data_IF_944104950631
#
_entry.id   IF_944104950631
#
_cell.length_a   1.000
_cell.length_b   1.000
_cell.length_c   1.000
_cell.angle_alpha   90.00
_cell.angle_beta   90.00
_cell.angle_gamma   90.00
#
_symmetry.space_group_name_H-M   'P 1'
#
loop_
_entity.id
_entity.type
_entity.pdbx_description
1 polymer ?
#
# COMPACT_ATOMS: atom_id res chain seq x y z
N UNK A 1 -20.96 -6.52 -52.15
CA UNK A 1 -21.03 -7.06 -50.87
C UNK A 1 -19.91 -6.42 -50.33
N UNK A 2 -20.11 -5.86 -49.29
CA UNK A 2 -18.87 -4.42 -49.13
C UNK A 2 -18.87 -4.82 -47.50
N UNK A 3 -18.11 -5.99 -46.86
CA UNK A 3 -18.20 -6.90 -45.09
C UNK A 3 -17.47 -5.70 -44.47
N UNK A 4 -18.09 -5.04 -44.28
CA UNK A 4 -17.77 -4.21 -43.08
C UNK A 4 -17.37 -5.22 -41.74
N UNK A 5 -15.70 -4.65 -41.63
CA UNK A 5 -15.38 -5.29 -40.78
C UNK A 5 -15.86 -4.37 -39.38
N UNK A 6 -16.23 -5.13 -38.53
CA UNK A 6 -16.50 -4.58 -37.13
C UNK A 6 -15.86 -4.64 -36.65
N UNK A 7 -14.59 -3.19 -37.11
CA UNK A 7 -13.63 -3.04 -35.43
C UNK A 7 -14.38 -2.72 -34.65
N UNK A 8 -14.67 -4.05 -33.46
CA UNK A 8 -15.26 -4.09 -32.50
C UNK A 8 -13.64 -3.50 -31.62
N UNK A 9 -13.93 -2.79 -31.02
CA UNK A 9 -12.32 -2.06 -30.42
C UNK A 9 -12.08 -2.73 -28.98
N UNK A 10 -11.31 -4.15 -29.50
CA UNK A 10 -11.36 -4.96 -28.74
C UNK A 10 -10.76 -4.56 -27.84
N UNK A 11 -10.66 -4.71 -26.21
CA UNK A 11 -10.15 -4.56 -25.19
C UNK A 11 -8.77 -4.70 -25.59
N UNK A 12 -7.97 -4.07 -24.45
CA UNK A 12 -5.81 -3.90 -24.78
C UNK A 12 -6.01 -5.04 -24.19
N UNK A 13 -6.76 -5.60 -23.35
CA UNK A 13 -6.24 -6.72 -22.51
C UNK A 13 -7.21 -8.28 -23.25
N UNK A 14 -7.76 -8.17 -24.11
CA UNK A 14 -8.41 -9.16 -25.17
C UNK A 14 -7.31 -9.56 -26.18
N UNK A 15 -6.99 -8.25 -26.28
CA UNK A 15 -5.85 -8.47 -27.57
C UNK A 15 -4.11 -8.88 -26.76
N UNK A 16 -4.03 -8.40 -25.56
CA UNK A 16 -2.63 -9.66 -25.31
C UNK A 16 -2.74 -10.28 -25.05
N UNK A 17 -3.96 -10.74 -24.25
CA UNK A 17 -4.43 -12.51 -23.80
C UNK A 17 -4.07 -13.19 -25.69
N UNK A 18 -4.96 -12.50 -26.76
CA UNK A 18 -5.02 -13.30 -28.63
C UNK A 18 -3.65 -13.31 -29.02
N UNK A 19 -3.11 -12.31 -28.26
CA UNK A 19 -1.32 -12.02 -29.07
C UNK A 19 -0.72 -13.11 -28.21
N UNK A 20 -0.34 -13.62 -27.05
CA UNK A 20 0.42 -14.20 -26.01
C UNK A 20 -0.09 -15.77 -26.32
N UNK A 21 -0.92 -16.05 -26.88
CA UNK A 21 -1.43 -17.26 -27.33
C UNK A 21 -1.19 -17.87 -28.56
N UNK A 22 -1.23 -16.76 -29.77
CA UNK A 22 -0.57 -16.85 -30.73
C UNK A 22 0.91 -16.73 -31.15
N UNK A 23 2.05 -16.07 -30.33
CA UNK A 23 3.03 -16.32 -29.56
C UNK A 23 3.61 -17.91 -29.29
N UNK A 24 2.61 -18.17 -28.31
CA UNK A 24 2.81 -19.60 -27.40
C UNK A 24 2.50 -20.86 -28.76
N UNK A 25 1.37 -20.53 -29.47
CA UNK A 25 1.19 -21.48 -30.57
C UNK A 25 1.80 -21.34 -31.43
N UNK A 26 2.56 -20.47 -31.80
CA UNK A 26 3.62 -20.45 -33.25
C UNK A 26 4.86 -20.74 -32.50
N UNK A 27 5.16 -21.39 -31.40
CA UNK A 27 6.37 -22.07 -30.86
C UNK A 27 5.91 -23.50 -30.38
N UNK A 28 4.34 -23.86 -30.64
CA UNK A 28 3.62 -24.95 -30.23
C UNK A 28 3.72 -25.60 -29.25
N UNK A 29 4.07 -24.49 -28.20
CA UNK A 29 4.06 -24.63 -26.61
C UNK A 29 2.63 -23.77 -26.19
N UNK A 30 2.42 -24.43 -24.51
CA UNK A 30 1.42 -23.32 -23.81
C UNK A 30 2.15 -22.07 -23.74
N UNK A 31 0.92 -20.48 -23.34
CA UNK A 31 1.36 -19.32 -23.10
C UNK A 31 1.83 -19.31 -21.75
N UNK A 32 3.25 -18.63 -22.05
CA UNK A 32 3.89 -18.44 -20.29
C UNK A 32 4.13 -17.18 -20.16
N UNK A 33 4.30 -16.91 -19.36
CA UNK A 33 4.75 -15.38 -18.71
C UNK A 33 5.42 -14.68 -19.21
N UNK A 34 6.91 -14.81 -19.94
CA UNK A 34 7.07 -14.14 -21.29
C UNK A 34 6.81 -13.70 -22.51
N UNK A 35 5.39 -14.60 -22.95
CA UNK A 35 4.14 -14.39 -23.93
C UNK A 35 3.84 -13.60 -23.88
N UNK A 36 3.03 -13.64 -22.18
CA UNK A 36 2.21 -11.89 -22.13
C UNK A 36 2.98 -10.41 -21.91
N UNK A 37 3.87 -11.05 -21.28
CA UNK A 37 5.23 -9.40 -21.07
C UNK A 37 5.15 -9.16 -22.48
N UNK A 38 5.57 -10.16 -23.77
CA UNK A 38 6.19 -10.21 -25.00
C UNK A 38 5.02 -9.26 -25.49
N UNK A 39 3.38 -9.62 -25.47
CA UNK A 39 2.58 -8.68 -26.16
C UNK A 39 2.04 -7.89 -25.26
N UNK A 40 2.38 -7.34 -23.80
CA UNK A 40 2.15 -6.44 -23.40
C UNK A 40 2.77 -5.19 -24.07
N UNK A 41 4.45 -5.58 -24.80
CA UNK A 41 4.97 -4.33 -25.43
C UNK A 41 4.64 -4.34 -26.56
N UNK A 42 4.13 -5.30 -27.42
CA UNK A 42 3.73 -5.21 -28.51
C UNK A 42 2.38 -3.75 -28.40
N UNK A 43 1.54 -4.15 -27.54
CA UNK A 43 0.73 -3.70 -27.44
C UNK A 43 0.37 -2.20 -26.35
N UNK A 44 1.56 -1.80 -26.33
CA UNK A 44 2.20 -0.70 -25.22
C UNK A 44 1.44 0.57 -25.67
N UNK A 45 1.10 0.87 -27.26
CA UNK A 45 0.67 2.45 -27.58
C UNK A 45 -0.78 2.35 -27.29
N UNK A 46 -1.21 1.11 -27.73
CA UNK A 46 -3.27 1.03 -27.25
C UNK A 46 -3.28 1.33 -25.44
N UNK A 47 -2.04 0.94 -24.38
CA UNK A 47 -2.56 1.32 -22.84
C UNK A 47 -3.23 2.48 -22.47
N UNK A 48 -3.25 2.50 -21.49
CA UNK A 48 -3.27 4.14 -20.69
C UNK A 48 -2.02 4.38 -20.44
N UNK A 49 -1.60 5.38 -20.25
CA UNK A 49 -0.66 6.29 -19.86
C UNK A 49 -0.25 5.45 -17.98
N UNK A 50 -1.07 5.10 -17.63
CA UNK A 50 -0.73 4.37 -16.13
C UNK A 50 -0.30 2.85 -16.49
N UNK A 51 -1.21 2.33 -17.20
CA UNK A 51 -0.67 1.02 -17.67
C UNK A 51 0.91 1.04 -18.19
N UNK A 52 1.28 1.96 -18.99
CA UNK A 52 2.52 1.75 -19.76
C UNK A 52 3.50 2.43 -18.51
N UNK A 53 3.27 3.02 -17.55
CA UNK A 53 4.34 3.27 -16.28
C UNK A 53 4.60 2.03 -15.51
N UNK A 54 3.63 1.30 -15.49
CA UNK A 54 3.50 -0.11 -14.70
C UNK A 54 4.07 -1.32 -15.78
N UNK A 55 4.02 -1.19 -16.86
CA UNK A 55 4.66 -2.14 -17.86
C UNK A 55 6.27 -1.98 -18.05
N UNK A 56 6.46 -0.53 -17.73
CA UNK A 56 7.60 -0.11 -17.68
C UNK A 56 8.49 -0.26 -17.14
N UNK A 57 7.97 -0.12 -15.15
CA UNK A 57 8.40 -0.57 -13.91
C UNK A 57 8.66 -2.12 -13.90
N UNK A 58 7.44 -2.67 -14.63
CA UNK A 58 8.06 -4.38 -14.76
C UNK A 58 9.10 -4.68 -15.39
N UNK A 59 9.15 -3.96 -16.91
CA UNK A 59 10.48 -4.36 -17.17
C UNK A 59 11.81 -3.68 -17.23
N UNK A 60 12.19 -2.88 -15.85
CA UNK A 60 12.98 -2.28 -15.68
C UNK A 60 13.48 -3.38 -13.86
N UNK A 61 12.79 -3.87 -13.78
CA UNK A 61 12.44 -4.83 -12.82
C UNK A 61 12.83 -6.35 -13.31
N UNK A 62 12.82 -6.69 -14.48
CA UNK A 62 12.89 -7.63 -14.90
C UNK A 62 14.50 -7.86 -15.58
N UNK A 63 14.86 -6.56 -16.30
CA UNK A 63 16.33 -6.30 -16.56
C UNK A 63 17.05 -6.48 -14.91
N UNK A 64 16.65 -5.74 -14.25
CA UNK A 64 17.82 -5.77 -12.60
C UNK A 64 17.99 -7.32 -12.07
N UNK A 65 16.89 -8.60 -12.71
CA UNK A 65 17.02 -9.84 -12.25
C UNK A 65 16.26 -9.47 -10.90
N UNK A 66 15.32 -8.63 -10.92
CA UNK A 66 14.47 -8.68 -9.45
C UNK A 66 12.86 -8.94 -10.30
N UNK A 67 13.09 -10.21 -9.96
CA UNK A 67 11.22 -10.74 -9.62
C UNK A 67 10.28 -9.64 -9.06
N UNK A 68 9.45 -9.64 -9.97
CA UNK A 68 8.39 -8.43 -9.29
C UNK A 68 7.53 -9.56 -7.73
N UNK A 69 7.83 -10.87 -8.13
CA UNK A 69 7.25 -11.49 -7.42
C UNK A 69 8.11 -11.67 -6.07
N UNK A 70 8.42 -10.64 -5.38
CA UNK A 70 8.98 -10.92 -4.15
C UNK A 70 9.67 -9.57 -4.36
N UNK A 71 8.79 -8.28 -3.94
CA UNK A 71 9.07 -7.05 -2.92
C UNK A 71 8.58 -7.83 -1.51
N UNK A 72 9.52 -8.47 -0.87
CA UNK A 72 10.06 -8.36 0.80
C UNK A 72 11.51 -7.74 0.02
N UNK A 73 11.58 -6.05 0.78
CA UNK A 73 12.62 -5.61 1.07
C UNK A 73 13.72 -6.09 1.01
N UNK A 74 14.76 -6.06 0.30
CA UNK A 74 16.27 -6.40 0.23
C UNK A 74 16.85 -5.29 0.13
N UNK A 75 17.16 -4.30 0.73
CA UNK A 75 18.26 -3.30 0.68
C UNK A 75 19.66 -3.76 0.91
N UNK A 76 20.11 -4.06 -0.19
CA UNK A 76 21.55 -4.65 0.20
C UNK A 76 22.40 -4.26 1.44
N UNK A 77 22.58 -4.30 2.15
CA UNK A 77 23.48 -3.24 3.68
C UNK A 77 24.02 -4.52 3.96
N UNK A 78 25.22 -4.52 3.65
CA UNK A 78 26.69 -5.36 4.35
C UNK A 78 26.36 -6.57 5.04
N UNK A 79 26.84 -7.90 4.58
CA UNK A 79 27.06 -8.92 5.10
C UNK A 79 28.21 -9.09 6.00
N UNK A 80 28.05 -8.54 7.62
CA UNK A 80 29.15 -8.61 8.41
C UNK A 80 28.77 -8.11 9.61
N UNK A 81 28.24 -9.25 10.67
CA UNK A 81 28.48 -8.95 12.27
C UNK A 81 27.37 -7.79 13.04
N UNK A 82 26.15 -8.76 13.25
CA UNK A 82 26.12 -8.16 14.64
C UNK A 82 24.60 -8.91 15.07
N UNK A 83 24.65 -10.04 15.65
CA UNK A 83 23.72 -10.94 16.41
C UNK A 83 24.29 -11.53 17.39
N UNK A 84 24.61 -11.12 18.10
CA UNK A 84 24.87 -11.98 19.55
C UNK A 84 23.99 -12.59 19.57
N UNK A 85 23.72 -14.35 19.66
CA UNK A 85 22.88 -14.99 19.68
C UNK A 85 22.74 -15.03 21.61
N UNK A 86 21.42 -14.29 21.72
CA UNK A 86 20.88 -13.96 23.05
C UNK A 86 20.04 -15.34 23.45
N UNK A 87 20.51 -16.23 24.40
CA UNK A 87 20.39 -17.45 24.92
C UNK A 87 18.57 -17.38 24.55
N UNK A 88 17.84 -18.16 23.89
CA UNK A 88 16.61 -18.23 23.80
C UNK A 88 15.92 -18.55 24.87
N UNK A 89 15.04 -18.22 25.97
CA UNK A 89 14.54 -18.51 26.97
C UNK A 89 13.17 -19.52 26.77
N UNK A 90 13.73 -20.25 26.47
CA UNK A 90 13.03 -21.56 26.22
C UNK A 90 12.43 -22.04 27.46
N UNK A 91 11.43 -22.15 28.22
CA UNK A 91 10.09 -22.20 28.96
C UNK A 91 10.08 -21.74 30.37
N UNK A 92 10.40 -20.58 29.91
CA UNK A 92 9.61 -19.55 31.00
C UNK A 92 8.76 -18.77 30.43
N UNK A 93 7.46 -19.41 31.34
CA UNK A 93 5.61 -19.51 31.31
C UNK A 93 5.58 -18.03 32.01
N UNK A 94 4.72 -17.33 31.47
CA UNK A 94 3.90 -16.18 31.99
C UNK A 94 3.43 -16.31 33.33
N UNK A 95 3.85 -15.77 35.17
CA UNK A 95 2.90 -15.94 35.64
C UNK A 95 1.50 -16.01 35.82
N UNK A 96 0.85 -14.79 34.79
CA UNK A 96 -0.54 -13.99 34.82
C UNK A 96 -1.05 -15.33 34.28
N UNK A 97 -0.54 -15.88 33.00
CA UNK A 97 -1.56 -16.42 32.15
C UNK A 97 -1.34 -17.91 31.70
N UNK A 98 0.16 -18.45 32.31
CA UNK A 98 0.81 -19.90 31.93
C UNK A 98 1.06 -20.09 30.25
N UNK A 99 1.01 -19.27 30.05
CA UNK A 99 1.66 -19.87 28.50
C UNK A 99 2.90 -19.71 28.70
N UNK A 100 3.87 -19.70 27.75
CA UNK A 100 4.62 -19.38 26.93
C UNK A 100 5.10 -17.79 26.94
N UNK A 101 6.46 -17.72 27.49
CA UNK A 101 6.33 -15.95 27.26
C UNK A 101 6.01 -15.47 26.21
N UNK A 102 6.80 -16.33 25.26
CA UNK A 102 6.84 -15.98 23.75
C UNK A 102 5.58 -15.68 23.02
N UNK A 103 4.38 -16.45 23.45
CA UNK A 103 2.94 -16.66 23.41
C UNK A 103 1.95 -15.86 23.97
N UNK A 104 2.65 -15.28 25.61
CA UNK A 104 1.74 -14.27 26.05
C UNK A 104 1.50 -13.09 25.48
N UNK A 105 -0.05 -12.69 25.55
CA UNK A 105 -0.63 -11.90 25.32
C UNK A 105 -1.31 -11.13 26.20
N UNK A 106 -0.89 -11.67 27.78
CA UNK A 106 -0.80 -10.54 29.14
C UNK A 106 -0.61 -8.99 28.50
N UNK A 107 -1.52 -8.17 29.02
CA UNK A 107 -0.92 -7.37 28.84
C UNK A 107 0.21 -7.19 29.52
N UNK A 108 1.53 -6.27 29.22
CA UNK A 108 2.56 -6.54 30.03
C UNK A 108 2.66 -4.91 30.79
N UNK A 109 2.59 -4.77 32.27
CA UNK A 109 1.86 -3.68 33.20
C UNK A 109 2.49 -2.47 33.18
N UNK A 110 3.49 -2.58 32.21
CA UNK A 110 4.03 -0.93 31.83
C UNK A 110 3.21 -0.18 30.46
N UNK A 111 2.22 -0.75 29.87
CA UNK A 111 1.39 -0.37 28.49
C UNK A 111 0.02 0.59 29.25
N UNK A 112 -0.04 0.73 30.28
CA UNK A 112 -1.69 0.90 30.92
C UNK A 112 -1.55 2.52 31.08
N UNK A 113 -0.76 3.16 30.59
CA UNK A 113 -0.63 4.87 30.19
C UNK A 113 -0.99 5.46 29.52
N UNK A 114 -0.50 4.66 28.46
CA UNK A 114 -0.94 5.45 26.67
C UNK A 114 -2.61 5.76 26.90
N UNK A 115 -3.07 7.11 27.38
CA UNK A 115 -3.66 7.85 26.47
C UNK A 115 -4.46 8.03 25.44
N UNK A 116 -5.15 7.81 24.92
CA UNK A 116 -5.64 7.79 23.29
C UNK A 116 -6.92 9.00 23.39
N UNK A 117 -5.99 9.94 22.70
CA UNK A 117 -7.05 11.06 21.97
C UNK A 117 -8.35 10.98 20.45
N UNK A 118 -9.48 11.49 21.19
CA UNK A 118 -10.18 11.18 19.74
C UNK A 118 -10.89 13.06 19.29
N UNK A 119 -10.12 13.27 18.33
CA UNK A 119 -9.99 14.70 17.47
C UNK A 119 -11.07 14.67 16.59
N UNK A 120 -12.04 15.48 16.77
CA UNK A 120 -13.04 16.13 15.38
C UNK A 120 -13.34 17.64 15.46
N UNK A 121 -12.86 18.26 13.95
CA UNK A 121 -13.34 19.52 13.99
C UNK A 121 -14.33 19.66 12.54
N UNK A 122 -15.14 20.66 12.71
CA UNK A 122 -16.43 20.74 11.57
C UNK A 122 -15.95 22.62 11.13
N UNK A 123 -16.22 22.79 9.89
CA UNK A 123 -16.59 24.61 9.69
C UNK A 123 -17.48 24.85 9.62
N UNK A 124 -17.74 26.09 10.86
CA UNK A 124 -18.96 26.74 10.67
C UNK A 124 -19.50 27.53 9.55
N UNK A 125 -18.84 27.72 8.92
CA UNK A 125 -19.05 28.00 7.10
C UNK A 125 -19.37 27.43 6.41
N UNK A 126 -18.69 26.16 6.59
CA UNK A 126 -18.65 25.11 5.35
C UNK A 126 -19.21 23.76 6.04
N UNK A 127 -20.73 23.38 6.20
CA UNK A 127 -21.09 22.00 6.68
C UNK A 127 -20.65 20.68 6.28
N UNK A 128 -20.25 20.67 4.85
CA UNK A 128 -19.88 19.49 4.43
C UNK A 128 -18.50 19.48 4.42
N UNK A 129 -17.77 20.07 5.55
CA UNK A 129 -16.03 20.08 5.64
C UNK A 129 -15.77 19.60 7.28
N UNK A 130 -15.55 18.23 7.13
CA UNK A 130 -15.66 18.02 8.45
C UNK A 130 -14.16 16.89 8.83
N UNK A 131 -13.40 17.24 9.34
CA UNK A 131 -12.30 16.00 9.71
C UNK A 131 -12.37 15.11 11.46
N UNK A 132 -11.59 14.24 11.24
CA UNK A 132 -11.71 13.17 12.38
C UNK A 132 -10.93 12.05 12.28
N UNK A 133 -10.21 12.01 13.61
CA UNK A 133 -9.26 10.97 13.90
C UNK A 133 -9.25 10.54 15.03
N UNK A 134 -9.06 9.08 15.20
CA UNK A 134 -9.14 8.30 16.89
C UNK A 134 -7.80 8.16 17.20
N UNK A 135 -7.45 7.95 18.20
CA UNK A 135 -6.14 7.30 18.39
C UNK A 135 -4.95 7.60 18.67
N UNK A 136 -4.90 9.14 18.80
CA UNK A 136 -4.40 10.02 18.50
C UNK A 136 -3.72 9.90 19.73
N UNK A 137 -2.15 9.86 20.41
CA UNK A 137 -1.24 10.04 21.57
C UNK A 137 -1.62 11.14 22.24
N UNK A 138 -1.33 11.40 23.31
CA UNK A 138 -0.85 12.57 23.83
C UNK A 138 -0.04 13.66 23.07
N UNK A 139 0.95 12.99 22.29
CA UNK A 139 2.15 13.79 21.94
C UNK A 139 1.67 14.19 20.63
N UNK A 140 0.86 13.37 19.81
CA UNK A 140 0.38 13.62 18.55
C UNK A 140 -0.81 14.64 18.55
N UNK A 141 -1.54 15.12 19.96
CA UNK A 141 -2.61 15.96 19.90
C UNK A 141 -2.35 17.64 19.16
N UNK A 142 -1.15 17.77 19.39
CA UNK A 142 -0.52 19.11 18.98
C UNK A 142 -0.62 19.41 18.00
N UNK A 143 0.33 17.94 17.34
CA UNK A 143 0.58 18.09 15.51
C UNK A 143 -0.41 18.03 14.80
N UNK A 144 -1.45 17.19 15.11
CA UNK A 144 -2.97 16.61 14.47
C UNK A 144 -3.43 17.79 14.53
N UNK A 145 -3.84 18.84 15.60
CA UNK A 145 -4.64 20.23 15.59
C UNK A 145 -4.00 21.12 14.31
N UNK A 146 -2.44 20.91 14.09
CA UNK A 146 -2.13 21.81 13.67
C UNK A 146 -2.17 21.33 11.79
N UNK A 147 -2.42 20.38 11.36
CA UNK A 147 -2.89 19.51 10.71
C UNK A 147 -3.92 19.67 9.75
N UNK A 148 -5.12 19.75 10.93
CA UNK A 148 -6.39 19.89 10.81
C UNK A 148 -6.67 21.55 10.02
N UNK A 149 -5.99 22.71 10.91
CA UNK A 149 -5.82 23.56 10.76
C UNK A 149 -4.97 24.35 9.36
N UNK A 150 -4.02 23.28 8.81
CA UNK A 150 -3.40 23.48 7.39
C UNK A 150 -4.28 22.85 6.60
N UNK A 151 -5.10 21.77 6.66
CA UNK A 151 -6.14 21.45 5.91
C UNK A 151 -7.37 22.21 5.43
N UNK A 152 -8.17 22.88 6.44
CA UNK A 152 -8.56 23.75 6.54
C UNK A 152 -8.16 24.64 5.71
N UNK A 153 -7.05 25.25 5.35
CA UNK A 153 -6.72 26.54 5.13
C UNK A 153 -6.75 26.24 3.31
N UNK A 154 -6.59 24.65 3.38
CA UNK A 154 -6.03 24.20 1.84
C UNK A 154 -7.38 23.97 1.03
N UNK A 155 -8.24 23.59 2.02
CA UNK A 155 -9.53 23.05 1.57
C UNK A 155 -10.53 23.77 1.35
N UNK A 156 -11.01 24.54 2.48
CA UNK A 156 -12.55 25.80 2.77
C UNK A 156 -11.58 26.59 2.39
N UNK A 157 -10.92 27.02 2.50
CA UNK A 157 -10.30 28.75 2.25
C UNK A 157 -11.22 29.45 2.57
N UNK A 158 -12.07 29.35 3.74
CA UNK A 158 -13.10 30.41 4.00
C UNK A 158 -12.92 31.17 5.24
N UNK A 159 -11.21 31.44 5.63
CA UNK A 159 -10.77 31.89 6.73
C UNK A 159 -11.48 32.06 8.10
N UNK A 160 -12.42 30.92 8.42
CA UNK A 160 -13.00 30.91 9.57
C UNK A 160 -12.00 30.12 10.77
N UNK A 161 -11.97 30.59 12.08
CA UNK A 161 -11.69 29.64 12.88
C UNK A 161 -11.94 28.52 12.81
N UNK A 162 -11.60 27.62 13.15
CA UNK A 162 -11.98 26.13 13.08
C UNK A 162 -11.88 25.46 14.75
N UNK A 163 -12.64 25.23 15.19
CA UNK A 163 -12.80 24.53 16.48
C UNK A 163 -12.68 23.32 16.63
N UNK A 164 -11.46 22.60 17.61
CA UNK A 164 -11.26 21.36 17.33
C UNK A 164 -11.69 20.69 18.74
N UNK A 165 -12.23 19.83 18.96
CA UNK A 165 -12.50 19.01 19.72
C UNK A 165 -11.93 17.98 20.02
N UNK A 166 -11.84 18.01 21.41
CA UNK A 166 -10.54 16.90 21.52
C UNK A 166 -11.39 16.00 22.90
N UNK A 167 -11.37 14.53 22.45
CA UNK A 167 -12.37 13.84 23.54
C UNK A 167 -11.56 12.85 24.20
N UNK A 168 -11.10 12.47 25.42
CA UNK A 168 -10.56 11.14 26.22
C UNK A 168 -11.09 10.06 25.94
N UNK A 169 -10.33 9.00 25.46
CA UNK A 169 -10.90 7.70 25.05
C UNK A 169 -11.10 6.48 26.72
#
# INVERSE_FOLDING_TARGET
MIRRFDVCNKDVHQQIIDDAVDIAASEGRAPEQGDFMTASVINHKRMSPEEQRLLQSDLQAAELGASSEGLGSSFLFDEESYYEEEPDLYGETCPNCGFDKNYCRCPDEEDLSAKFFCLSTGCPNNPDWYEFESGVSESDVEETKKRFIQLHAEQCGCGAEIKVSVDER
#
